data_IF_946263396555
#
_entry.id   IF_946263396555
#
_cell.length_a   1.000
_cell.length_b   1.000
_cell.length_c   1.000
_cell.angle_alpha   90.00
_cell.angle_beta   90.00
_cell.angle_gamma   90.00
#
_symmetry.space_group_name_H-M   'P 1'
#
loop_
_entity.id
_entity.type
_entity.pdbx_description
1 polymer ?
#
# COMPACT_ATOMS: atom_id res chain seq x y z
N UNK A 1 -4.77 -20.82 13.57
CA UNK A 1 -5.80 -20.78 14.51
C UNK A 1 -5.53 -21.51 15.71
N UNK A 2 -4.84 -23.10 15.48
CA UNK A 2 -4.84 -24.28 16.33
C UNK A 2 -3.91 -24.06 17.54
N UNK A 3 -2.76 -23.08 17.23
CA UNK A 3 -1.89 -22.72 18.51
C UNK A 3 -1.66 -21.18 19.44
N UNK A 4 -2.76 -20.66 18.68
CA UNK A 4 -3.15 -18.85 19.50
C UNK A 4 -3.07 -19.12 21.30
N UNK A 5 -4.18 -20.24 21.59
CA UNK A 5 -4.11 -20.48 23.21
C UNK A 5 -2.96 -21.15 23.84
N UNK A 6 -1.69 -21.83 23.17
CA UNK A 6 -0.61 -22.05 23.35
C UNK A 6 0.30 -20.81 24.27
N UNK A 7 0.25 -19.92 22.52
CA UNK A 7 0.53 -18.35 23.01
C UNK A 7 0.56 -17.93 23.98
N UNK A 8 -0.96 -18.01 24.88
CA UNK A 8 -1.71 -17.27 26.13
C UNK A 8 -0.78 -17.78 26.98
N UNK A 9 -1.19 -19.35 26.92
CA UNK A 9 -0.92 -20.45 28.05
C UNK A 9 0.62 -20.64 28.57
N UNK A 10 1.41 -20.70 27.61
CA UNK A 10 2.75 -20.06 27.91
C UNK A 10 3.59 -21.42 27.29
N UNK A 11 4.91 -21.27 27.96
CA UNK A 11 5.95 -22.57 27.36
C UNK A 11 5.64 -24.42 27.74
N UNK A 12 4.78 -24.28 28.95
CA UNK A 12 4.77 -25.43 29.86
C UNK A 12 3.85 -25.96 29.07
N UNK A 13 2.69 -25.22 28.17
CA UNK A 13 1.55 -25.54 27.78
C UNK A 13 2.14 -25.65 26.57
N UNK A 14 2.95 -25.14 25.88
CA UNK A 14 3.83 -25.49 24.50
C UNK A 14 4.45 -26.64 24.50
N UNK A 15 5.54 -27.34 25.52
CA UNK A 15 6.24 -28.24 25.98
C UNK A 15 5.47 -29.92 25.76
N UNK A 16 3.73 -29.68 26.59
CA UNK A 16 3.17 -30.50 26.57
C UNK A 16 2.61 -30.66 25.34
N UNK A 17 2.45 -29.79 24.61
CA UNK A 17 1.47 -29.73 23.25
C UNK A 17 2.79 -30.75 22.13
N UNK A 18 3.86 -30.04 22.00
CA UNK A 18 5.02 -30.31 20.98
C UNK A 18 5.58 -32.10 21.99
N UNK A 19 5.36 -32.40 22.74
CA UNK A 19 6.05 -33.51 23.17
C UNK A 19 4.80 -34.69 22.95
N UNK A 20 3.64 -34.51 23.80
CA UNK A 20 2.30 -35.31 23.63
C UNK A 20 1.85 -35.90 22.71
N UNK A 21 1.72 -34.88 21.40
CA UNK A 21 1.42 -34.94 20.42
C UNK A 21 2.50 -35.11 18.90
N UNK A 22 3.43 -34.72 18.81
CA UNK A 22 4.13 -35.09 17.79
C UNK A 22 5.37 -36.10 18.65
N UNK A 23 5.16 -36.84 19.55
CA UNK A 23 5.99 -38.05 20.05
C UNK A 23 7.81 -37.83 20.11
N UNK A 24 7.94 -38.92 20.66
CA UNK A 24 9.70 -38.63 20.40
C UNK A 24 10.03 -38.79 18.95
N UNK A 25 10.74 -37.59 18.45
CA UNK A 25 11.21 -37.12 17.12
C UNK A 25 12.58 -37.07 17.87
N UNK A 26 13.54 -38.00 18.56
CA UNK A 26 15.04 -37.66 18.84
C UNK A 26 15.52 -36.45 18.61
N UNK A 27 16.29 -35.55 17.81
CA UNK A 27 16.71 -34.65 18.09
C UNK A 27 15.70 -33.26 17.97
N UNK A 28 14.50 -33.81 17.93
CA UNK A 28 13.47 -32.46 18.03
C UNK A 28 12.79 -32.08 19.45
N UNK A 29 12.89 -33.46 19.99
CA UNK A 29 12.42 -33.57 21.48
C UNK A 29 13.79 -33.26 22.46
N UNK A 30 15.63 -33.59 21.97
CA UNK A 30 16.61 -32.80 22.55
C UNK A 30 16.69 -31.54 22.12
N UNK A 31 15.56 -30.47 21.36
CA UNK A 31 15.44 -29.78 20.57
C UNK A 31 14.76 -28.58 22.13
N UNK A 32 13.55 -29.53 21.90
CA UNK A 32 12.51 -28.65 23.22
C UNK A 32 12.99 -29.33 24.72
N UNK A 33 13.73 -30.21 24.87
CA UNK A 33 14.44 -30.66 26.37
C UNK A 33 15.47 -29.30 26.86
N UNK A 34 16.36 -28.91 25.87
CA UNK A 34 17.32 -27.94 25.95
C UNK A 34 16.72 -26.72 26.81
N UNK A 35 15.49 -26.66 26.93
CA UNK A 35 14.88 -24.88 26.81
C UNK A 35 14.12 -25.22 27.85
N UNK A 36 14.29 -23.70 28.83
CA UNK A 36 13.13 -23.57 29.79
C UNK A 36 12.05 -23.24 29.27
N UNK A 37 10.79 -23.18 30.02
CA UNK A 37 9.61 -23.06 29.01
C UNK A 37 9.51 -21.55 28.69
N UNK A 38 9.84 -20.61 29.44
CA UNK A 38 10.53 -19.07 29.23
C UNK A 38 11.29 -18.75 27.85
N UNK A 39 12.01 -19.45 27.29
CA UNK A 39 12.79 -19.86 26.45
C UNK A 39 12.46 -20.48 25.31
N UNK A 40 11.56 -21.26 25.38
CA UNK A 40 10.55 -22.42 24.54
C UNK A 40 9.40 -21.37 24.02
N UNK A 41 8.40 -20.61 24.98
CA UNK A 41 7.61 -19.78 24.77
C UNK A 41 8.40 -18.43 23.99
N UNK A 42 9.81 -17.92 24.54
CA UNK A 42 9.87 -16.96 23.62
C UNK A 42 10.40 -17.63 22.18
N UNK A 43 10.80 -18.66 21.60
CA UNK A 43 11.09 -19.21 20.69
C UNK A 43 9.71 -19.27 19.85
N UNK A 44 8.71 -20.05 20.44
CA UNK A 44 7.15 -20.58 19.54
C UNK A 44 6.59 -18.66 19.14
N UNK A 45 6.79 -17.90 20.18
CA UNK A 45 6.56 -16.55 19.77
C UNK A 45 7.37 -15.46 18.99
N UNK A 46 8.16 -15.99 18.75
CA UNK A 46 9.18 -15.01 17.62
C UNK A 46 8.95 -15.77 16.21
N UNK A 47 7.69 -15.17 15.44
CA UNK A 47 7.17 -16.02 14.60
C UNK A 47 7.87 -14.44 13.52
N UNK A 48 8.37 -15.07 12.21
CA UNK A 48 8.91 -14.34 10.81
C UNK A 48 8.73 -12.79 10.86
N UNK A 49 7.55 -12.63 10.90
CA UNK A 49 7.27 -11.17 11.61
C UNK A 49 7.03 -10.08 12.20
N UNK A 50 8.50 -11.40 12.97
CA UNK A 50 8.64 -11.05 14.72
C UNK A 50 10.27 -10.84 14.69
N UNK A 51 10.99 -11.83 13.59
CA UNK A 51 12.08 -11.59 13.75
C UNK A 51 13.22 -10.47 12.66
N UNK A 52 13.75 -9.66 13.60
CA UNK A 52 14.04 -8.49 12.50
C UNK A 52 14.92 -8.61 11.70
N UNK A 53 16.12 -9.76 11.95
CA UNK A 53 16.83 -9.75 11.02
C UNK A 53 16.34 -10.74 9.50
N UNK A 54 15.58 -11.15 9.81
CA UNK A 54 14.32 -12.11 8.60
C UNK A 54 13.41 -10.91 7.92
N UNK A 55 13.07 -9.89 8.68
CA UNK A 55 12.26 -9.05 8.01
C UNK A 55 13.37 -8.08 7.06
N UNK A 56 14.51 -7.75 7.36
CA UNK A 56 15.54 -6.61 6.65
C UNK A 56 16.20 -7.43 5.72
N UNK A 57 16.60 -8.65 5.68
CA UNK A 57 16.78 -9.75 4.62
C UNK A 57 15.99 -9.47 3.22
N UNK A 58 14.11 -9.54 3.90
CA UNK A 58 13.38 -9.78 2.85
C UNK A 58 13.21 -8.18 1.99
N UNK A 59 13.04 -6.72 3.27
CA UNK A 59 13.30 -5.80 2.37
C UNK A 59 14.35 -5.40 2.08
N UNK A 60 15.77 -5.51 2.00
CA UNK A 60 16.75 -5.52 1.19
C UNK A 60 16.64 -6.08 -0.19
N UNK A 61 16.43 -7.23 -0.18
CA UNK A 61 16.00 -8.24 -1.15
C UNK A 61 15.36 -7.45 -2.18
N UNK A 62 14.09 -7.19 -1.48
CA UNK A 62 12.59 -6.41 -2.43
C UNK A 62 13.14 -5.14 -3.05
N UNK A 63 14.08 -4.13 -2.16
CA UNK A 63 15.25 -3.31 -2.73
C UNK A 63 16.12 -3.22 -3.90
N UNK A 64 16.58 -4.62 -4.52
CA UNK A 64 17.00 -4.72 -5.49
C UNK A 64 16.33 -4.60 -6.71
N UNK A 65 15.01 -4.29 -6.59
CA UNK A 65 14.36 -3.74 -7.97
C UNK A 65 12.99 -3.14 -7.71
N UNK A 66 11.95 -2.98 -8.83
CA UNK A 66 11.28 -2.32 -8.54
C UNK A 66 9.89 -2.50 -8.85
N UNK A 67 9.93 -4.05 -8.40
CA UNK A 67 8.64 -4.53 -9.01
C UNK A 67 7.53 -4.78 -7.71
N UNK A 68 6.38 -4.82 -7.70
CA UNK A 68 5.59 -4.71 -6.65
C UNK A 68 6.05 -6.11 -5.72
N UNK A 69 6.31 -5.64 -4.03
CA UNK A 69 6.05 -6.91 -3.36
C UNK A 69 5.21 -7.02 -2.49
N UNK A 70 4.54 -8.24 -2.26
CA UNK A 70 3.76 -8.56 -0.70
C UNK A 70 4.71 -9.19 -0.04
N UNK A 71 4.77 -8.65 0.81
CA UNK A 71 5.14 -9.66 2.32
C UNK A 71 3.81 -9.84 3.30
N UNK A 72 4.15 -11.30 3.55
CA UNK A 72 3.12 -11.73 4.43
C UNK A 72 3.94 -11.99 5.28
N UNK A 73 3.95 -11.09 6.53
CA UNK A 73 4.16 -11.31 7.69
C UNK A 73 3.46 -12.21 8.70
N UNK A 74 4.02 -12.97 9.24
CA UNK A 74 3.37 -14.26 10.10
C UNK A 74 3.45 -13.32 11.74
N UNK A 75 2.53 -12.68 12.53
CA UNK A 75 2.60 -12.10 13.59
C UNK A 75 1.73 -13.30 14.46
N UNK A 76 1.96 -12.63 15.89
CA UNK A 76 0.93 -12.68 17.03
C UNK A 76 0.26 -11.43 17.45
N UNK A 77 -1.15 -11.69 17.41
CA UNK A 77 -1.80 -10.59 17.85
C UNK A 77 -1.99 -10.06 19.16
N UNK A 78 -1.05 -8.25 19.25
CA UNK A 78 -0.96 -7.57 21.14
C UNK A 78 0.06 -8.91 21.13
N UNK A 79 1.12 -9.13 20.69
CA UNK A 79 2.32 -9.75 20.79
C UNK A 79 2.90 -8.41 21.90
N UNK A 80 3.90 -9.04 22.91
CA UNK A 80 3.89 -8.81 24.10
C UNK A 80 3.59 -7.92 25.05
N UNK A 81 1.80 -7.82 24.56
CA UNK A 81 0.92 -8.00 25.72
C UNK A 81 0.37 -8.70 26.53
N UNK A 82 0.36 -8.49 27.61
CA UNK A 82 -0.84 -9.78 28.53
C UNK A 82 -1.83 -10.47 28.19
N UNK A 83 -2.04 -9.77 27.02
CA UNK A 83 -3.48 -10.67 26.47
C UNK A 83 -3.07 -11.52 24.69
N UNK A 84 -1.62 -11.62 25.08
CA UNK A 84 -0.91 -11.98 23.56
C UNK A 84 -1.65 -13.23 23.16
N UNK A 85 -2.15 -13.52 21.48
CA UNK A 85 -2.53 -14.85 21.20
C UNK A 85 -3.96 -15.20 21.84
N UNK A 86 -4.74 -14.20 22.45
CA UNK A 86 -5.92 -14.65 23.38
C UNK A 86 -7.11 -14.55 21.76
N UNK A 87 -7.82 -15.15 21.86
CA UNK A 87 -9.36 -15.20 20.44
C UNK A 87 -9.84 -13.61 20.96
N UNK A 88 -9.98 -13.28 22.23
CA UNK A 88 -10.72 -12.25 22.68
C UNK A 88 -9.86 -10.70 22.85
N UNK A 89 -8.78 -10.85 22.37
CA UNK A 89 -7.99 -10.08 22.26
C UNK A 89 -8.23 -8.58 21.24
N UNK A 90 -9.40 -8.99 20.49
CA UNK A 90 -9.95 -7.86 19.27
C UNK A 90 -10.55 -6.25 19.97
N UNK A 91 -11.53 -7.38 21.63
CA UNK A 91 -11.79 -5.73 22.21
C UNK A 91 -11.74 -6.04 23.79
N UNK A 92 -10.42 -6.71 24.01
CA UNK A 92 -10.09 -7.23 25.33
C UNK A 92 -9.48 -5.67 25.57
N UNK A 93 -9.62 -5.43 26.87
CA UNK A 93 -9.20 -4.46 27.75
C UNK A 93 -8.48 -4.92 28.96
N UNK A 94 -6.74 -4.62 28.69
CA UNK A 94 -5.99 -4.81 29.74
C UNK A 94 -7.13 -4.29 31.21
N UNK A 95 -6.74 -5.31 32.72
CA UNK A 95 -7.29 -5.17 33.77
C UNK A 95 -6.06 -3.73 33.96
N UNK A 96 -6.32 -3.22 35.06
CA UNK A 96 -5.36 -2.28 36.12
C UNK A 96 -4.21 -3.09 35.98
N UNK A 97 -4.10 -4.43 37.12
CA UNK A 97 -3.05 -5.02 37.28
C UNK A 97 -2.26 -5.33 35.92
N UNK A 98 -3.15 -6.18 35.01
CA UNK A 98 -2.13 -6.30 33.52
C UNK A 98 -1.63 -4.87 33.22
N UNK A 99 -2.25 -3.90 33.08
CA UNK A 99 -1.58 -2.41 32.71
C UNK A 99 -0.70 -2.35 33.50
N UNK A 100 -0.56 -2.60 35.14
CA UNK A 100 0.94 -2.27 35.69
C UNK A 100 2.04 -2.75 35.75
N UNK A 101 1.33 -4.50 35.37
CA UNK A 101 2.48 -5.67 35.12
C UNK A 101 3.07 -4.90 33.64
N UNK A 102 2.80 -4.34 32.44
CA UNK A 102 3.36 -4.13 31.35
C UNK A 102 3.78 -2.91 31.21
N UNK A 103 3.37 -1.69 31.96
CA UNK A 103 4.54 -0.47 32.60
C UNK A 103 5.36 -0.80 33.66
N UNK A 104 5.48 -1.64 34.05
CA UNK A 104 6.54 -2.58 34.92
C UNK A 104 7.74 -3.12 34.18
N UNK A 105 6.87 -4.32 33.45
CA UNK A 105 7.79 -4.65 32.40
C UNK A 105 8.72 -3.88 30.71
N UNK A 106 8.27 -2.79 30.71
CA UNK A 106 8.29 -1.43 29.77
C UNK A 106 9.42 -1.17 30.68
N UNK A 107 9.59 -0.78 31.67
CA UNK A 107 10.56 0.11 32.21
C UNK A 107 9.97 1.72 32.58
N UNK A 108 8.64 1.66 32.00
CA UNK A 108 7.78 3.09 32.00
C UNK A 108 7.55 3.57 34.06
N UNK A 109 8.13 4.87 34.18
CA UNK A 109 8.05 5.08 35.47
C UNK A 109 6.27 5.32 35.76
N UNK A 110 6.16 5.31 36.93
CA UNK A 110 4.13 6.33 36.96
C UNK A 110 3.82 7.44 36.93
N UNK A 111 3.02 7.77 36.31
CA UNK A 111 2.51 8.82 35.83
C UNK A 111 3.81 9.44 34.51
N UNK A 112 4.37 8.94 34.19
CA UNK A 112 4.95 8.62 32.50
C UNK A 112 4.62 7.83 31.54
N UNK A 113 3.69 7.30 31.47
CA UNK A 113 3.03 6.82 30.75
C UNK A 113 2.63 7.31 29.12
N UNK A 114 2.73 8.65 29.54
CA UNK A 114 2.59 9.29 28.20
C UNK A 114 3.61 10.02 27.70
N UNK A 115 4.87 10.30 28.12
CA UNK A 115 6.18 10.80 28.18
C UNK A 115 6.61 9.93 26.79
N UNK A 116 7.40 10.57 25.19
CA UNK A 116 7.78 9.71 24.08
C UNK A 116 9.05 9.22 24.70
N UNK A 117 9.48 9.20 25.59
CA UNK A 117 11.09 9.01 25.74
C UNK A 117 11.34 7.72 27.69
N UNK A 118 9.88 7.92 28.00
CA UNK A 118 9.58 7.19 29.53
C UNK A 118 10.72 5.98 29.86
N UNK A 119 11.06 5.10 29.02
CA UNK A 119 11.36 3.60 29.02
C UNK A 119 12.70 3.76 27.86
N UNK A 120 13.44 5.11 27.61
CA UNK A 120 14.84 5.23 26.99
C UNK A 120 16.12 5.31 27.79
N UNK A 121 16.65 3.80 27.73
CA UNK A 121 17.72 4.26 28.20
C UNK A 121 18.96 4.92 27.36
N UNK A 122 18.74 5.97 26.57
CA UNK A 122 19.92 6.41 25.67
C UNK A 122 18.90 8.03 25.68
N UNK A 123 19.75 9.28 25.87
CA UNK A 123 19.04 10.69 25.90
C UNK A 123 18.21 10.87 25.08
N UNK A 124 17.19 11.47 25.54
CA UNK A 124 16.12 11.93 24.80
C UNK A 124 16.75 13.08 23.38
N UNK A 125 17.50 13.47 23.40
CA UNK A 125 17.91 14.56 22.26
C UNK A 125 18.53 13.79 21.41
N UNK A 126 19.33 12.76 21.61
CA UNK A 126 20.38 11.65 21.36
C UNK A 126 19.24 10.94 20.09
N UNK A 127 18.12 10.31 20.87
CA UNK A 127 16.88 9.89 20.10
C UNK A 127 15.64 10.64 18.84
N UNK A 128 15.93 11.61 19.39
CA UNK A 128 15.50 12.64 18.74
C UNK A 128 15.61 13.34 17.18
N UNK A 129 17.25 13.37 17.44
CA UNK A 129 18.16 13.06 16.43
C UNK A 129 18.40 12.29 15.44
N UNK A 130 18.40 11.48 16.15
CA UNK A 130 18.18 9.86 15.16
C UNK A 130 17.01 9.35 14.63
N UNK A 131 15.66 10.13 14.91
CA UNK A 131 14.69 9.90 13.90
C UNK A 131 14.46 11.24 13.28
N UNK A 132 14.93 11.90 13.67
CA UNK A 132 14.86 13.48 12.68
C UNK A 132 15.76 12.91 11.46
N UNK A 133 16.89 12.31 11.32
CA UNK A 133 17.64 11.93 10.58
C UNK A 133 17.60 10.54 9.38
N UNK A 134 16.06 9.55 10.32
CA UNK A 134 15.97 8.17 9.26
C UNK A 134 15.51 8.79 7.97
N UNK A 135 16.31 8.20 7.12
CA UNK A 135 15.90 8.05 5.69
C UNK A 135 14.46 8.49 5.39
N UNK A 136 13.37 8.06 5.80
CA UNK A 136 12.26 8.26 5.59
C UNK A 136 11.99 9.85 5.99
N UNK A 137 12.24 10.35 7.07
CA UNK A 137 12.11 12.01 7.15
C UNK A 137 13.35 12.68 6.29
N UNK A 138 13.86 12.48 5.70
CA UNK A 138 14.70 13.14 5.12
C UNK A 138 14.11 14.34 3.98
N UNK A 139 13.66 13.77 3.25
CA UNK A 139 12.78 14.76 2.15
C UNK A 139 11.58 15.42 2.51
N UNK A 140 11.45 15.29 4.15
CA UNK A 140 10.22 16.15 4.75
C UNK A 140 8.74 15.89 4.69
N UNK A 141 7.88 16.81 4.25
CA UNK A 141 6.73 16.40 4.18
C UNK A 141 6.00 15.97 2.69
N UNK A 142 5.55 14.75 2.65
CA UNK A 142 5.27 14.35 1.03
C UNK A 142 3.77 15.23 0.71
N UNK A 143 3.73 16.73 0.83
CA UNK A 143 3.03 17.50 0.22
C UNK A 143 3.40 18.28 -0.69
N UNK A 144 3.24 17.46 -2.49
CA UNK A 144 3.85 18.16 -3.45
C UNK A 144 3.26 19.17 -3.76
N UNK A 145 3.99 20.24 -4.51
CA UNK A 145 3.04 21.63 -5.16
C UNK A 145 3.32 21.66 -6.94
N UNK A 146 2.53 21.41 -7.14
CA UNK A 146 2.66 21.90 -8.34
C UNK A 146 2.37 22.96 -9.06
N UNK A 147 3.31 23.50 -10.26
CA UNK A 147 3.31 24.70 -10.61
C UNK A 147 1.91 24.94 -11.49
N UNK A 148 1.21 26.05 -11.12
CA UNK A 148 -0.34 26.38 -11.92
C UNK A 148 0.03 26.27 -13.14
N UNK A 149 -0.79 25.39 -14.05
CA UNK A 149 -1.15 25.12 -15.44
C UNK A 149 -1.66 26.69 -15.99
N UNK A 150 -0.85 27.50 -16.75
CA UNK A 150 -1.96 28.54 -17.33
C UNK A 150 -2.78 28.20 -18.28
N UNK A 151 -4.06 28.45 -18.07
CA UNK A 151 -5.42 28.37 -18.85
C UNK A 151 -5.70 29.48 -19.81
N UNK A 152 -5.84 29.09 -20.54
CA UNK A 152 -6.13 30.24 -22.25
C UNK A 152 -7.42 30.81 -21.55
N UNK A 153 -7.87 32.08 -21.56
CA UNK A 153 -8.54 32.81 -21.11
C UNK A 153 -9.93 32.66 -22.08
N UNK A 154 -9.84 31.86 -23.33
CA UNK A 154 -11.19 31.27 -24.18
C UNK A 154 -10.64 30.13 -24.25
N UNK A 155 -11.42 29.17 -23.84
CA UNK A 155 -11.61 27.64 -24.62
C UNK A 155 -12.12 27.42 -25.89
N UNK A 156 -12.07 26.15 -26.75
CA UNK A 156 -12.63 26.11 -27.41
C UNK A 156 -14.21 26.16 -27.33
N UNK A 157 -15.10 26.44 -28.06
CA UNK A 157 -16.52 26.51 -27.75
C UNK A 157 -17.10 25.27 -29.30
N UNK A 158 -17.73 24.53 -28.99
CA UNK A 158 -18.70 24.05 -30.25
C UNK A 158 -18.83 25.12 -31.22
N UNK A 159 -18.30 24.50 -32.48
CA UNK A 159 -18.11 25.32 -33.79
C UNK A 159 -19.56 25.62 -34.53
N UNK A 160 -20.41 24.71 -33.55
CA UNK A 160 -22.58 25.06 -35.17
C UNK A 160 -23.16 25.24 -33.88
N UNK A 161 -23.64 27.29 -33.63
CA UNK A 161 -24.28 27.42 -33.05
C UNK A 161 -26.02 26.90 -33.61
N UNK A 162 -26.97 26.68 -33.03
CA UNK A 162 -28.48 26.58 -33.02
C UNK A 162 -28.46 24.80 -33.71
N UNK A 163 -27.05 23.76 -33.30
CA UNK A 163 -27.32 22.76 -33.79
C UNK A 163 -27.78 21.90 -32.71
N UNK A 164 -28.59 20.77 -32.47
CA UNK A 164 -28.97 20.37 -31.54
C UNK A 164 -27.72 19.39 -31.10
N UNK A 165 -27.36 19.48 -29.78
CA UNK A 165 -26.26 18.28 -29.54
C UNK A 165 -26.59 18.41 -27.74
N UNK A 166 -26.12 17.11 -27.55
CA UNK A 166 -25.83 16.66 -26.17
C UNK A 166 -24.41 17.14 -25.79
N UNK A 167 -24.64 17.45 -24.32
CA UNK A 167 -23.64 17.91 -23.11
C UNK A 167 -22.49 17.05 -23.64
N UNK A 168 -22.77 15.79 -23.74
CA UNK A 168 -21.31 14.84 -23.96
C UNK A 168 -20.71 15.16 -25.09
N UNK A 169 -21.53 15.88 -26.29
CA UNK A 169 -20.96 15.79 -27.59
C UNK A 169 -20.30 17.10 -27.43
N UNK A 170 -20.63 18.12 -26.88
CA UNK A 170 -20.07 18.92 -26.39
C UNK A 170 -18.44 19.14 -26.00
N UNK A 171 -18.62 18.31 -25.07
CA UNK A 171 -17.41 17.90 -23.84
C UNK A 171 -16.35 17.56 -25.02
N UNK A 172 -16.23 16.33 -26.01
CA UNK A 172 -15.61 15.14 -26.58
C UNK A 172 -15.09 16.93 -27.72
N UNK A 173 -16.04 17.80 -28.14
CA UNK A 173 -15.51 18.53 -29.32
C UNK A 173 -14.56 19.39 -28.49
N UNK A 174 -14.51 20.38 -27.27
CA UNK A 174 -13.75 20.93 -27.15
C UNK A 174 -12.75 20.26 -26.43
N UNK A 175 -12.40 19.21 -26.14
CA UNK A 175 -11.31 17.95 -25.85
C UNK A 175 -10.42 18.03 -26.63
N UNK A 176 -11.29 17.47 -27.96
CA UNK A 176 -10.62 17.28 -29.18
C UNK A 176 -10.10 18.76 -29.64
N UNK A 177 -10.43 19.46 -29.72
CA UNK A 177 -10.25 21.18 -30.28
C UNK A 177 -8.84 21.44 -29.32
N UNK A 178 -8.51 21.28 -27.81
CA UNK A 178 -7.78 21.36 -26.98
C UNK A 178 -6.45 20.58 -27.31
N UNK A 179 -6.92 19.46 -27.84
CA UNK A 179 -5.84 18.69 -28.06
C UNK A 179 -5.29 18.76 -29.56
N UNK A 180 -5.49 19.44 -30.26
CA UNK A 180 -5.18 20.11 -31.42
C UNK A 180 -3.65 21.12 -31.16
N UNK A 181 -3.79 21.91 -30.13
CA UNK A 181 -2.68 22.66 -29.85
C UNK A 181 -1.72 21.86 -29.26
N UNK A 182 -1.02 22.87 -28.88
CA UNK A 182 0.37 22.07 -27.95
C UNK A 182 0.58 23.31 -26.90
N UNK A 183 -0.57 23.69 -26.59
CA UNK A 183 -1.05 24.65 -25.10
C UNK A 183 -0.18 24.06 -23.78
N UNK A 184 0.45 24.24 -22.63
CA UNK A 184 0.66 23.80 -21.46
C UNK A 184 -0.65 23.08 -21.20
N UNK A 185 -2.01 23.70 -21.14
CA UNK A 185 -3.15 22.94 -20.60
C UNK A 185 -3.38 21.53 -21.51
N UNK A 186 -3.30 21.91 -22.58
CA UNK A 186 -3.24 20.18 -23.42
C UNK A 186 -2.35 19.25 -22.47
N UNK A 187 -1.09 19.64 -22.49
CA UNK A 187 -0.09 18.66 -22.35
C UNK A 187 -0.02 18.00 -20.66
N UNK A 188 -1.06 19.04 -20.35
CA UNK A 188 -1.38 18.70 -18.78
C UNK A 188 -2.72 17.94 -18.15
N UNK A 189 -3.52 17.92 -19.23
CA UNK A 189 -4.29 17.27 -19.44
C UNK A 189 -4.52 15.60 -19.75
N UNK A 190 -4.50 14.84 -18.60
CA UNK A 190 -4.84 13.41 -18.93
C UNK A 190 -6.46 12.95 -18.72
N UNK A 191 -7.01 12.17 -19.87
CA UNK A 191 -7.94 11.69 -19.59
C UNK A 191 -8.43 9.80 -19.55
N UNK A 192 -9.34 9.51 -18.79
CA UNK A 192 -9.46 8.12 -18.52
C UNK A 192 -10.84 7.69 -18.59
N UNK A 193 -11.34 6.72 -18.63
CA UNK A 193 -12.26 5.86 -18.72
C UNK A 193 -12.55 4.14 -18.19
N UNK A 194 -13.34 3.96 -18.05
CA UNK A 194 -13.58 2.34 -17.57
C UNK A 194 -14.20 1.75 -18.71
N UNK A 195 -13.71 1.67 -19.92
CA UNK A 195 -14.20 1.32 -21.43
C UNK A 195 -14.92 1.98 -21.90
N UNK A 196 -15.68 3.17 -21.36
CA UNK A 196 -16.43 3.35 -22.34
C UNK A 196 -15.93 5.13 -22.89
N UNK A 197 -15.01 4.97 -23.56
CA UNK A 197 -13.88 5.52 -24.15
C UNK A 197 -15.04 6.54 -25.62
N UNK A 198 -15.49 5.42 -26.01
CA UNK A 198 -16.22 6.17 -27.19
C UNK A 198 -18.10 6.47 -27.04
N UNK A 199 -18.41 5.66 -26.15
CA UNK A 199 -19.74 6.29 -25.72
C UNK A 199 -19.80 7.64 -24.44
N UNK A 200 -18.56 7.80 -23.71
CA UNK A 200 -18.28 9.21 -23.67
C UNK A 200 -17.16 10.12 -24.51
N UNK A 201 -17.59 10.17 -25.90
CA UNK A 201 -16.76 10.77 -26.88
C UNK A 201 -15.46 11.44 -26.73
N UNK A 202 -14.68 10.48 -25.85
CA UNK A 202 -13.37 10.77 -25.47
C UNK A 202 -12.65 10.51 -26.82
N UNK A 203 -13.16 9.28 -27.70
CA UNK A 203 -12.08 8.99 -29.27
C UNK A 203 -11.66 10.28 -29.57
N UNK A 204 -12.11 11.34 -29.85
CA UNK A 204 -11.63 12.40 -30.75
C UNK A 204 -10.46 12.59 -29.98
N UNK A 205 -10.16 13.25 -28.49
CA UNK A 205 -8.99 13.13 -27.89
C UNK A 205 -7.96 11.81 -27.99
N UNK A 206 -8.16 10.47 -28.11
CA UNK A 206 -7.58 9.45 -28.62
C UNK A 206 -7.15 9.56 -29.59
N UNK A 207 -7.59 9.65 -30.74
CA UNK A 207 -6.99 9.92 -31.99
C UNK A 207 -5.79 10.86 -32.10
N UNK A 208 -6.22 12.01 -31.29
CA UNK A 208 -4.31 13.17 -31.29
C UNK A 208 -3.42 12.57 -30.34
N UNK A 209 -4.29 11.91 -29.39
CA UNK A 209 -3.42 12.07 -28.03
C UNK A 209 -2.90 10.67 -27.68
N UNK A 210 -2.79 9.84 -28.29
CA UNK A 210 -3.09 8.53 -27.95
C UNK A 210 -3.20 7.88 -26.52
N UNK A 211 -3.30 6.17 -26.82
CA UNK A 211 -3.74 5.26 -24.87
C UNK A 211 -2.03 5.54 -24.72
N UNK A 212 -2.21 5.70 -23.54
CA UNK A 212 -0.95 5.65 -22.43
C UNK A 212 -0.68 3.54 -22.38
N UNK A 213 0.25 3.20 -22.33
CA UNK A 213 0.91 2.44 -22.04
C UNK A 213 2.69 2.57 -21.48
N UNK A 214 2.92 1.44 -20.72
CA UNK A 214 4.41 1.43 -20.41
C UNK A 214 5.30 1.56 -21.61
N UNK A 215 4.78 0.16 -22.42
CA UNK A 215 5.38 0.08 -23.57
C UNK A 215 4.73 0.31 -25.11
N UNK A 216 5.44 0.12 -25.93
CA UNK A 216 4.48 0.93 -27.40
C UNK A 216 3.57 -0.75 -27.62
N UNK A 217 3.04 -0.46 -28.16
CA UNK A 217 1.95 -1.99 -28.72
C UNK A 217 0.96 -1.18 -30.19
N UNK A 218 1.06 -2.22 -30.79
CA UNK A 218 0.40 -1.88 -31.66
C UNK A 218 -0.84 -1.74 -32.08
N UNK A 219 -1.79 -0.96 -32.76
CA UNK A 219 -3.11 -1.02 -33.13
C UNK A 219 -3.37 -2.74 -34.25
N UNK A 220 -3.82 -3.59 -33.12
CA UNK A 220 -3.93 -5.30 -34.08
C UNK A 220 -5.10 -4.69 -34.82
N UNK A 221 -5.94 -4.12 -34.80
CA UNK A 221 -7.42 -3.73 -35.67
C UNK A 221 -6.80 -3.38 -36.75
N UNK A 222 -5.93 -2.21 -36.67
CA UNK A 222 -5.43 -1.77 -37.35
C UNK A 222 -4.32 -2.44 -38.28
N UNK A 223 -3.54 -3.15 -37.76
CA UNK A 223 -2.76 -4.15 -38.10
C UNK A 223 -3.61 -4.97 -39.14
N UNK A 224 -4.27 -5.84 -38.27
CA UNK A 224 -5.65 -6.74 -39.41
C UNK A 224 -6.18 -5.79 -40.17
N UNK A 225 -6.32 -5.10 -40.85
CA UNK A 225 -7.22 -3.93 -41.81
C UNK A 225 -8.46 -4.05 -41.35
N UNK A 226 -8.49 -3.96 -40.12
CA UNK A 226 -10.08 -4.29 -39.49
C UNK A 226 -10.63 -2.27 -39.60
N UNK A 227 -11.55 -2.21 -39.65
CA UNK A 227 -12.49 -0.57 -39.93
C UNK A 227 -11.93 -0.39 -38.66
N UNK A 228 -11.57 0.48 -38.02
CA UNK A 228 -12.05 1.59 -36.89
C UNK A 228 -12.09 2.89 -36.96
N UNK A 229 -13.21 3.24 -36.48
CA UNK A 229 -12.98 5.05 -36.56
C UNK A 229 -12.19 6.05 -35.79
N UNK A 230 -11.47 5.00 -34.77
CA UNK A 230 -10.38 5.30 -33.32
C UNK A 230 -8.97 4.57 -34.05
N UNK A 231 -8.20 5.67 -33.63
CA UNK A 231 -6.55 5.15 -33.51
C UNK A 231 -6.29 3.94 -31.89
N UNK A 232 -6.09 3.02 -32.11
CA UNK A 232 -6.07 2.56 -30.63
C UNK A 232 -4.35 1.78 -30.99
N UNK A 233 -3.75 3.18 -31.00
CA UNK A 233 -2.21 3.54 -30.68
C UNK A 233 -1.72 3.10 -29.16
N UNK A 234 -1.03 2.35 -28.51
CA UNK A 234 -0.57 2.78 -26.94
C UNK A 234 0.73 2.63 -27.00
N UNK A 235 1.00 3.84 -26.51
CA UNK A 235 2.63 4.15 -25.81
C UNK A 235 3.05 4.94 -24.85
N UNK A 236 4.23 5.22 -24.45
CA UNK A 236 4.75 5.80 -23.13
C UNK A 236 4.17 7.77 -23.04
N UNK A 237 3.87 7.66 -24.49
CA UNK A 237 3.68 9.82 -24.88
C UNK A 237 2.06 9.63 -24.58
N UNK A 238 1.15 8.84 -24.88
CA UNK A 238 -0.22 8.41 -24.31
C UNK A 238 -0.84 9.73 -23.23
N UNK A 239 -1.65 10.27 -23.39
CA UNK A 239 -2.52 10.83 -22.88
C UNK A 239 -3.83 10.84 -22.07
N UNK A 240 -4.25 9.05 -22.44
CA UNK A 240 -5.88 8.60 -22.32
C UNK A 240 -5.36 7.17 -21.32
N UNK A 241 -5.68 7.11 -20.03
CA UNK A 241 -5.75 6.11 -19.44
C UNK A 241 -7.13 5.03 -19.46
N UNK A 242 -6.75 4.22 -20.31
CA UNK A 242 -8.14 3.17 -20.50
C UNK A 242 -7.54 2.48 -19.65
N UNK A 243 -8.85 2.14 -18.45
CA UNK A 243 -9.27 1.08 -17.34
C UNK A 243 -9.64 -0.54 -17.40
N UNK A 244 -10.06 -0.82 -19.07
CA UNK A 244 -10.96 -1.68 -19.23
C UNK A 244 -12.39 -1.66 -18.01
N UNK A 245 -13.10 -2.99 -18.08
CA UNK A 245 -13.93 -2.87 -17.26
C UNK A 245 -14.08 -2.75 -15.67
N UNK A 246 -13.69 -1.62 -15.20
CA UNK A 246 -13.07 -1.59 -13.82
C UNK A 246 -13.64 -0.24 -13.08
N UNK A 247 -14.62 0.60 -13.18
CA UNK A 247 -15.42 1.35 -12.50
C UNK A 247 -14.50 1.68 -10.98
N UNK A 248 -14.37 0.76 -10.13
CA UNK A 248 -13.39 0.48 -9.10
C UNK A 248 -11.96 1.61 -9.01
N UNK A 249 -11.62 1.32 -10.21
CA UNK A 249 -9.81 1.96 -10.82
C UNK A 249 -9.98 3.08 -11.05
N UNK A 250 -11.34 3.61 -11.47
CA UNK A 250 -11.82 4.73 -11.78
C UNK A 250 -11.46 5.49 -10.83
N UNK A 251 -12.20 5.34 -9.45
CA UNK A 251 -12.44 5.81 -8.58
C UNK A 251 -11.62 6.12 -7.08
N UNK A 252 -10.21 4.79 -7.94
CA UNK A 252 -9.19 5.10 -7.32
C UNK A 252 -8.20 6.02 -7.84
N UNK A 253 -8.54 6.24 -9.47
CA UNK A 253 -7.65 7.06 -9.87
C UNK A 253 -8.16 8.67 -9.58
N UNK A 254 -9.19 9.07 -9.19
CA UNK A 254 -9.69 9.94 -8.75
C UNK A 254 -9.81 10.25 -7.32
N UNK A 255 -9.19 9.47 -6.56
CA UNK A 255 -8.94 9.73 -5.00
C UNK A 255 -7.68 10.08 -4.92
N UNK A 256 -6.70 10.69 -5.53
CA UNK A 256 -5.50 11.24 -5.29
C UNK A 256 -5.45 12.27 -5.96
#
# INVERSE_FOLDING_TARGET
MRSAHLTFQGGAAWRKRLLDEIGDQGPVTALIERRSDEELQALMVNLGGHDLPSLLEAFERASQHDCPVCFICYTIKGYGLPLAGHKDNHAGQMTATQMESFRQRMGVQPGQEWEKWAAATMPAGELESFVARAPFFREGRRRLLAPAVPVPLTLPSPSQPGKLMSTQMGFGQILNDIARGDTPLAERIVTTSPDVTVSTNLGPWVNRRGLFARESMADIFKAERIPSTYSWDFGPQGQHLELGIAESNLMIMLGH
#
